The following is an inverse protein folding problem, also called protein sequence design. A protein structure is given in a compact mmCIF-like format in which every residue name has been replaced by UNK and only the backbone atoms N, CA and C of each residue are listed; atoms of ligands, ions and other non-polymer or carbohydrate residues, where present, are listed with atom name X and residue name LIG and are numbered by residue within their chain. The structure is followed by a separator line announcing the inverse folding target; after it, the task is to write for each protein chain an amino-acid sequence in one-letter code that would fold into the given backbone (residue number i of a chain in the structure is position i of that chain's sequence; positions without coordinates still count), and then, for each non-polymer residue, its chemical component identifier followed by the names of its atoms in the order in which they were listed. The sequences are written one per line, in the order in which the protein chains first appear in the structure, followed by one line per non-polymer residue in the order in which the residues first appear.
data_IF_210835067523
#
_entry.id   IF_210835067523
#
_cell.length_a   1.000
_cell.length_b   1.000
_cell.length_c   1.000
_cell.angle_alpha   90.00
_cell.angle_beta   90.00
_cell.angle_gamma   90.00
#
_symmetry.space_group_name_H-M   'P 1'
#
loop_
_entity.id
_entity.type
_entity.pdbx_description
1 polymer ?
#
# COMPACT_ATOMS: atom_id res chain seq x y z
N UNK A 1 -21.11 -15.76 22.62
CA UNK A 1 -21.30 -15.86 21.16
C UNK A 1 -21.87 -14.44 20.31
N UNK A 2 -20.88 -13.92 19.53
CA UNK A 2 -21.84 -12.75 19.61
C UNK A 2 -22.63 -12.50 18.35
N UNK A 3 -23.58 -11.57 18.75
CA UNK A 3 -24.94 -11.55 17.51
C UNK A 3 -24.63 -11.50 16.31
N UNK A 4 -25.58 -12.07 15.70
CA UNK A 4 -25.54 -11.95 14.09
C UNK A 4 -25.92 -10.46 13.98
N UNK A 5 -24.66 -9.92 13.11
CA UNK A 5 -24.77 -8.74 12.77
C UNK A 5 -25.38 -8.43 11.91
N UNK A 6 -26.78 -7.57 11.60
CA UNK A 6 -26.99 -7.52 10.12
C UNK A 6 -26.44 -7.30 9.30
N UNK A 7 -26.34 -7.44 7.84
CA UNK A 7 -25.94 -7.40 6.70
C UNK A 7 -25.52 -5.72 6.47
N UNK A 8 -24.45 -4.89 7.13
CA UNK A 8 -24.69 -3.51 7.19
C UNK A 8 -25.64 -2.56 5.75
N UNK A 9 -26.29 -1.65 5.88
CA UNK A 9 -26.78 -0.61 5.15
C UNK A 9 -26.13 -0.57 3.63
N UNK A 10 -26.72 -0.56 2.71
CA UNK A 10 -25.51 0.02 1.23
C UNK A 10 -25.10 0.96 1.20
N UNK A 11 -23.86 1.72 1.35
CA UNK A 11 -23.61 2.85 1.09
C UNK A 11 -24.20 3.73 0.17
N UNK A 12 -24.64 5.29 0.98
CA UNK A 12 -25.54 5.81 0.02
C UNK A 12 -25.04 6.38 -1.38
N UNK A 13 -25.69 6.98 -2.06
CA UNK A 13 -25.84 6.76 -3.82
C UNK A 13 -25.30 6.05 -4.59
N UNK A 14 -25.38 4.54 -4.59
CA UNK A 14 -25.08 3.18 -5.15
C UNK A 14 -26.74 3.17 -5.35
N UNK A 15 -27.33 2.63 -6.53
CA UNK A 15 -28.19 2.11 -7.04
C UNK A 15 -28.35 0.73 -7.01
N UNK A 16 -28.64 -0.03 -6.36
CA UNK A 16 -28.31 -1.12 -6.00
C UNK A 16 -29.28 -1.95 -6.91
N UNK A 17 -30.17 -1.76 -7.24
CA UNK A 17 -31.38 -2.20 -8.49
C UNK A 17 -30.57 -2.43 -9.85
N UNK A 18 -29.56 -1.33 -10.53
CA UNK A 18 -29.23 -1.27 -11.69
C UNK A 18 -27.90 -2.19 -11.37
N UNK A 19 -27.06 -2.46 -10.04
CA UNK A 19 -26.46 -3.62 -10.05
C UNK A 19 -27.04 -5.32 -10.24
N UNK A 20 -28.14 -5.05 -9.85
CA UNK A 20 -29.20 -6.72 -9.66
C UNK A 20 -29.23 -7.05 -11.19
N UNK A 21 -29.73 -5.83 -11.73
CA UNK A 21 -30.18 -5.76 -13.04
C UNK A 21 -29.23 -6.34 -14.16
N UNK A 22 -27.63 -5.62 -13.94
CA UNK A 22 -26.78 -6.34 -14.80
C UNK A 22 -26.81 -7.55 -14.39
N UNK A 23 -26.55 -8.29 -13.57
CA UNK A 23 -26.72 -9.64 -13.08
C UNK A 23 -27.90 -10.43 -13.73
N UNK A 24 -29.15 -10.16 -13.96
CA UNK A 24 -29.93 -10.53 -14.94
C UNK A 24 -29.59 -10.42 -16.21
N UNK A 25 -29.52 -8.88 -16.72
CA UNK A 25 -29.05 -8.76 -18.00
C UNK A 25 -27.74 -9.76 -18.88
N UNK A 26 -27.02 -10.06 -17.85
CA UNK A 26 -25.52 -10.88 -18.34
C UNK A 26 -25.79 -12.38 -18.22
N UNK A 27 -26.74 -12.93 -17.67
CA UNK A 27 -27.60 -14.32 -17.60
C UNK A 27 -28.56 -14.48 -19.23
N UNK A 28 -29.25 -13.33 -19.13
CA UNK A 28 -29.79 -13.23 -20.44
C UNK A 28 -29.29 -13.40 -21.63
N UNK A 29 -28.23 -12.51 -21.53
CA UNK A 29 -27.55 -12.25 -22.67
C UNK A 29 -26.55 -14.06 -23.36
N UNK A 30 -26.42 -14.53 -21.99
CA UNK A 30 -25.67 -16.20 -22.15
C UNK A 30 -24.62 -16.41 -21.20
N UNK A 31 -24.37 -14.93 -20.19
CA UNK A 31 -23.40 -15.52 -19.17
C UNK A 31 -24.04 -16.61 -18.69
N UNK A 32 -22.39 -17.69 -17.62
CA UNK A 32 -23.25 -18.49 -16.62
C UNK A 32 -23.08 -17.90 -15.11
N UNK A 33 -21.73 -16.91 -15.16
CA UNK A 33 -21.89 -15.84 -13.98
C UNK A 33 -21.45 -14.66 -14.56
N UNK A 34 -21.58 -13.57 -13.27
CA UNK A 34 -21.33 -12.43 -13.47
C UNK A 34 -20.96 -11.60 -12.30
N UNK A 35 -19.68 -10.52 -12.22
CA UNK A 35 -19.73 -9.53 -10.93
C UNK A 35 -19.66 -8.40 -11.67
N UNK A 36 -20.35 -7.56 -10.79
CA UNK A 36 -19.87 -5.90 -11.25
C UNK A 36 -19.53 -5.37 -10.00
N UNK A 37 -18.26 -4.71 -10.12
CA UNK A 37 -17.83 -3.64 -8.94
C UNK A 37 -18.09 -2.31 -9.47
N UNK A 38 -18.74 -1.78 -8.72
CA UNK A 38 -19.15 -0.51 -8.54
C UNK A 38 -18.13 1.05 -7.79
N UNK A 39 -17.78 1.17 -7.99
CA UNK A 39 -16.99 2.92 -7.45
C UNK A 39 -17.65 4.12 -7.86
N UNK A 40 -17.66 4.70 -6.65
CA UNK A 40 -18.26 6.32 -6.98
C UNK A 40 -16.84 6.99 -6.10
N UNK A 41 -16.34 8.06 -6.76
CA UNK A 41 -15.28 8.75 -6.00
C UNK A 41 -15.15 10.40 -5.95
N UNK A 42 -15.03 10.56 -5.02
CA UNK A 42 -14.88 12.35 -4.69
C UNK A 42 -13.55 12.69 -4.12
N UNK A 43 -12.82 13.58 -4.63
CA UNK A 43 -11.45 13.69 -4.30
C UNK A 43 -11.45 15.70 -4.24
N UNK A 44 -10.36 16.29 -3.46
CA UNK A 44 -10.16 17.34 -3.70
C UNK A 44 -8.81 17.59 -3.10
N UNK A 45 -7.36 18.62 -3.66
CA UNK A 45 -6.28 18.68 -3.76
C UNK A 45 -5.87 19.76 -4.00
N UNK A 46 -5.24 20.60 -3.11
CA UNK A 46 -5.10 22.60 -3.14
C UNK A 46 -3.45 22.02 -2.76
N UNK A 47 -2.57 22.11 -3.50
CA UNK A 47 -0.62 22.36 -3.43
C UNK A 47 -0.51 23.94 -3.91
N UNK A 48 0.44 24.37 -2.56
CA UNK A 48 1.24 25.85 -2.38
C UNK A 48 2.80 25.64 -2.68
N UNK A 49 3.24 26.59 -3.13
CA UNK A 49 4.96 26.62 -3.28
C UNK A 49 5.07 27.82 -3.15
N UNK A 50 6.25 28.33 -2.44
CA UNK A 50 6.56 29.64 -1.79
C UNK A 50 5.89 30.82 -1.74
N UNK A 51 4.77 30.43 -0.72
CA UNK A 51 3.10 31.45 -0.60
C UNK A 51 2.45 31.39 -1.73
N UNK A 52 2.39 30.93 -2.88
CA UNK A 52 1.64 31.17 -3.89
C UNK A 52 1.02 29.43 -3.91
N UNK A 53 -0.60 29.52 -4.48
CA UNK A 53 -1.18 28.46 -4.33
C UNK A 53 -0.69 27.82 -6.31
N UNK A 54 -0.54 27.00 -6.52
CA UNK A 54 0.29 26.47 -7.53
C UNK A 54 -1.26 25.64 -7.86
N UNK A 55 -1.54 24.30 -7.59
CA UNK A 55 -2.72 23.56 -7.56
C UNK A 55 -4.38 23.87 -6.88
N UNK A 56 -4.79 23.31 -7.91
CA UNK A 56 -6.45 23.57 -6.77
C UNK A 56 -7.11 22.15 -8.21
N UNK A 57 -7.30 20.77 -7.81
CA UNK A 57 -7.96 20.25 -8.27
C UNK A 57 -9.11 19.10 -7.41
N UNK A 58 -10.24 19.20 -7.79
CA UNK A 58 -11.30 18.45 -8.02
C UNK A 58 -12.05 17.28 -8.83
N UNK A 59 -12.15 15.80 -8.12
CA UNK A 59 -12.46 15.31 -9.08
C UNK A 59 -13.57 14.43 -8.80
N UNK A 60 -14.52 14.11 -9.05
CA UNK A 60 -15.86 13.50 -8.67
C UNK A 60 -15.94 12.61 -9.85
N UNK A 61 -16.29 11.35 -10.06
CA UNK A 61 -16.43 10.15 -10.92
C UNK A 61 -17.09 8.85 -10.37
N UNK A 62 -17.76 8.49 -11.24
CA UNK A 62 -18.51 6.55 -11.12
C UNK A 62 -17.40 6.31 -12.12
N UNK A 63 -17.86 4.95 -11.89
CA UNK A 63 -16.82 3.97 -12.72
C UNK A 63 -17.40 2.44 -12.34
N UNK A 64 -18.07 1.87 -13.48
CA UNK A 64 -18.57 0.04 -13.27
C UNK A 64 -17.75 -0.53 -13.98
N UNK A 65 -17.25 -1.98 -13.11
CA UNK A 65 -16.57 -2.83 -13.90
C UNK A 65 -17.64 -4.18 -14.17
N UNK A 66 -18.03 -4.43 -14.91
CA UNK A 66 -18.74 -5.91 -15.05
C UNK A 66 -17.22 -7.01 -15.96
N UNK A 67 -17.64 -8.19 -15.01
CA UNK A 67 -17.04 -9.17 -15.77
C UNK A 67 -18.21 -10.47 -16.23
N UNK A 68 -18.12 -10.69 -16.82
CA UNK A 68 -18.47 -12.18 -17.74
C UNK A 68 -17.69 -13.11 -17.28
N UNK A 69 -18.65 -14.56 -16.94
CA UNK A 69 -17.79 -15.83 -17.64
C UNK A 69 -19.22 -16.51 -18.21
N UNK A 70 -18.06 -17.11 -19.33
CA UNK A 70 -18.46 -17.92 -20.35
C UNK A 70 -17.99 -19.74 -20.41
N UNK A 71 -18.34 -20.60 -19.17
CA UNK A 71 -17.48 -21.61 -19.13
C UNK A 71 -16.60 -20.88 -18.55
N UNK A 72 -14.76 -21.73 -18.63
CA UNK A 72 -14.00 -21.43 -18.40
C UNK A 72 -13.24 -19.81 -18.86
N UNK A 73 -14.06 -19.31 -19.46
CA UNK A 73 -13.48 -17.71 -20.10
C UNK A 73 -14.43 -17.02 -19.75
N UNK A 74 -13.43 -15.66 -19.55
CA UNK A 74 -13.83 -14.56 -18.68
C UNK A 74 -13.57 -13.15 -19.29
N UNK A 75 -14.02 -12.25 -19.60
CA UNK A 75 -13.75 -10.81 -20.05
C UNK A 75 -14.40 -9.78 -18.99
N UNK A 76 -13.71 -8.42 -18.74
CA UNK A 76 -14.12 -7.43 -18.03
C UNK A 76 -14.27 -6.46 -19.28
N UNK A 77 -15.27 -5.71 -18.69
CA UNK A 77 -15.32 -3.98 -19.53
C UNK A 77 -15.77 -3.28 -18.84
N UNK A 78 -15.65 -1.98 -18.58
CA UNK A 78 -16.09 -0.80 -17.87
C UNK A 78 -16.30 0.41 -18.39
N UNK A 79 -17.11 1.04 -17.63
CA UNK A 79 -18.33 2.41 -18.09
C UNK A 79 -18.47 3.13 -17.24
N UNK A 80 -18.22 4.76 -17.33
CA UNK A 80 -18.94 5.94 -16.59
C UNK A 80 -20.29 5.73 -16.91
N UNK A 81 -20.95 5.62 -18.09
CA UNK A 81 -21.86 5.45 -18.50
C UNK A 81 -23.25 4.67 -18.01
N UNK A 82 -24.42 5.06 -17.34
CA UNK A 82 -25.09 4.69 -16.21
C UNK A 82 -26.06 4.73 -16.89
N UNK A 83 -26.35 5.43 -18.68
CA UNK A 83 -28.16 5.40 -18.95
C UNK A 83 -27.99 3.85 -19.07
N UNK A 84 -29.34 3.30 -19.44
CA UNK A 84 -29.78 1.79 -19.23
C UNK A 84 -29.60 1.06 -20.63
N UNK A 85 -29.49 1.64 -21.76
CA UNK A 85 -29.07 1.35 -23.38
C UNK A 85 -27.91 1.17 -23.32
N UNK A 86 -26.92 2.08 -22.81
CA UNK A 86 -25.31 1.88 -22.72
C UNK A 86 -24.89 0.36 -21.36
N UNK A 87 -25.35 0.69 -20.36
CA UNK A 87 -25.65 -0.57 -19.66
C UNK A 87 -25.62 -1.88 -20.42
N UNK A 88 -26.52 -2.19 -21.32
CA UNK A 88 -26.89 -3.46 -21.98
C UNK A 88 -26.39 -3.69 -23.27
N UNK A 89 -25.71 -2.58 -23.62
CA UNK A 89 -24.62 -2.70 -24.21
C UNK A 89 -23.10 -3.33 -24.01
N UNK A 90 -22.92 -2.62 -23.06
CA UNK A 90 -21.89 -3.10 -21.86
C UNK A 90 -21.97 -4.91 -21.51
N UNK A 91 -23.00 -5.04 -21.25
CA UNK A 91 -23.43 -6.80 -20.69
C UNK A 91 -22.93 -7.37 -21.64
N UNK A 92 -23.91 -7.10 -23.16
CA UNK A 92 -23.38 -8.12 -24.18
C UNK A 92 -22.00 -7.99 -24.83
N UNK A 93 -21.27 -6.87 -24.94
CA UNK A 93 -19.88 -6.58 -24.69
C UNK A 93 -19.15 -7.77 -24.26
N UNK A 94 -19.54 -8.02 -22.38
CA UNK A 94 -18.87 -8.40 -21.76
C UNK A 94 -19.00 -9.87 -22.31
N UNK A 95 -20.20 -10.45 -22.67
CA UNK A 95 -20.61 -11.69 -22.97
C UNK A 95 -19.90 -12.33 -24.11
N UNK A 96 -19.77 -11.38 -25.28
CA UNK A 96 -19.37 -11.68 -26.48
C UNK A 96 -17.87 -11.43 -26.22
N UNK A 97 -16.91 -10.84 -25.11
CA UNK A 97 -15.71 -10.67 -25.57
C UNK A 97 -15.41 -12.03 -24.84
N UNK A 98 -16.50 -12.30 -23.94
CA UNK A 98 -15.91 -13.86 -22.78
C UNK A 98 -16.22 -15.16 -24.08
N UNK A 99 -16.90 -15.33 -25.01
CA UNK A 99 -17.01 -16.33 -26.06
C UNK A 99 -15.26 -16.32 -26.69
N UNK A 100 -14.93 -14.90 -27.04
CA UNK A 100 -14.11 -15.08 -27.67
C UNK A 100 -12.27 -15.13 -27.09
N UNK A 101 -12.26 -15.16 -25.85
CA UNK A 101 -11.08 -15.25 -25.35
C UNK A 101 -10.70 -17.10 -24.84
N UNK A 102 -9.69 -17.20 -24.53
CA UNK A 102 -9.02 -18.13 -24.50
C UNK A 102 -9.30 -19.14 -23.05
N UNK A 103 -9.85 -20.22 -22.73
CA UNK A 103 -9.80 -20.58 -21.35
C UNK A 103 -8.79 -20.40 -20.77
N UNK A 104 -9.66 -19.93 -19.19
CA UNK A 104 -8.46 -19.71 -17.79
C UNK A 104 -8.99 -21.02 -16.73
N UNK A 105 -8.34 -22.12 -16.72
CA UNK A 105 -9.20 -23.37 -15.98
C UNK A 105 -9.54 -23.22 -14.40
N UNK A 106 -9.24 -21.38 -14.05
CA UNK A 106 -9.02 -21.01 -13.04
C UNK A 106 -10.01 -19.93 -12.76
N UNK A 107 -10.42 -19.72 -14.38
CA UNK A 107 -11.25 -18.56 -13.85
C UNK A 107 -12.90 -19.34 -13.27
N UNK A 108 -13.46 -17.99 -12.52
CA UNK A 108 -14.92 -17.97 -12.00
C UNK A 108 -15.36 -17.52 -10.59
N UNK A 109 -16.08 -17.16 -10.40
CA UNK A 109 -16.72 -16.61 -8.83
C UNK A 109 -16.43 -17.38 -7.79
N UNK A 110 -16.05 -16.91 -6.67
CA UNK A 110 -16.33 -17.96 -6.00
C UNK A 110 -17.46 -18.65 -5.14
N UNK A 111 -17.40 -20.28 -4.67
CA UNK A 111 -18.43 -20.99 -4.58
C UNK A 111 -18.81 -19.52 -3.59
N UNK A 112 -20.79 -19.92 -3.57
CA UNK A 112 -21.27 -19.75 -2.39
C UNK A 112 -21.39 -19.73 -0.84
N UNK A 113 -20.66 -20.84 -0.55
CA UNK A 113 -20.67 -21.22 0.96
C UNK A 113 -19.34 -20.05 1.32
N UNK A 114 -18.69 -20.22 0.09
CA UNK A 114 -17.03 -19.08 0.69
C UNK A 114 -17.88 -17.38 0.75
N UNK A 115 -19.03 -17.22 0.39
CA UNK A 115 -18.83 -15.87 0.46
C UNK A 115 -19.01 -15.07 1.57
N UNK A 116 -18.41 -14.05 2.13
CA UNK A 116 -18.91 -13.00 3.75
C UNK A 116 -20.48 -13.14 3.53
N UNK A 117 -20.98 -13.86 4.47
CA UNK A 117 -22.28 -13.12 5.13
C UNK A 117 -22.51 -12.33 5.91
N UNK A 118 -21.54 -11.75 6.46
CA UNK A 118 -21.22 -10.53 7.45
C UNK A 118 -19.90 -10.12 7.40
N UNK A 119 -19.51 -8.67 8.31
CA UNK A 119 -18.53 -8.52 8.20
C UNK A 119 -18.00 -7.37 9.60
N UNK A 120 -16.94 -7.06 10.12
CA UNK A 120 -17.39 -6.12 10.79
C UNK A 120 -17.03 -4.35 10.21
N UNK A 121 -17.49 -3.59 11.34
CA UNK A 121 -17.86 -2.31 11.36
C UNK A 121 -15.98 -1.53 11.45
N UNK A 122 -15.07 -1.03 10.31
CA UNK A 122 -13.39 -1.00 10.97
C UNK A 122 -13.93 0.51 10.75
N UNK A 123 -14.77 1.52 10.49
CA UNK A 123 -14.50 3.09 10.69
C UNK A 123 -13.65 3.50 9.45
N UNK A 124 -14.49 3.56 8.84
CA UNK A 124 -13.52 3.48 7.37
C UNK A 124 -14.02 5.23 6.62
N UNK A 125 -14.78 5.90 7.44
CA UNK A 125 -15.20 7.07 6.68
C UNK A 125 -15.32 8.13 7.81
N UNK A 126 -14.86 8.94 7.51
CA UNK A 126 -15.34 10.38 8.71
C UNK A 126 -16.26 10.50 8.41
N UNK A 127 -17.26 10.79 8.92
CA UNK A 127 -18.61 11.20 9.31
C UNK A 127 -18.87 12.83 8.76
N UNK A 128 -17.38 13.90 9.03
CA UNK A 128 -17.31 15.17 9.16
C UNK A 128 -17.68 15.25 7.37
N UNK A 129 -17.95 16.66 7.41
CA UNK A 129 -18.25 17.17 6.52
C UNK A 129 -16.59 17.60 5.28
N UNK A 130 -15.92 17.29 4.43
CA UNK A 130 -14.99 17.38 3.72
C UNK A 130 -14.73 18.60 3.94
N UNK A 131 -13.08 18.70 4.25
CA UNK A 131 -12.40 20.04 4.25
C UNK A 131 -12.51 20.89 2.91
N UNK A 132 -12.89 22.10 3.13
CA UNK A 132 -13.32 23.04 2.02
C UNK A 132 -11.72 23.23 0.96
N UNK A 133 -11.51 23.81 -0.14
CA UNK A 133 -10.12 24.48 -0.25
C UNK A 133 -9.38 25.26 0.48
N UNK A 134 -10.24 26.55 1.14
CA UNK A 134 -9.55 27.32 1.85
C UNK A 134 -9.15 26.73 2.81
N UNK A 135 -9.74 25.39 3.69
CA UNK A 135 -8.99 24.91 4.56
C UNK A 135 -7.96 24.07 4.19
N UNK A 136 -7.88 23.22 3.19
CA UNK A 136 -6.80 22.21 2.44
C UNK A 136 -5.57 23.46 2.09
N UNK A 137 -5.61 24.91 1.83
CA UNK A 137 -4.70 25.37 1.29
C UNK A 137 -4.52 26.30 2.69
N UNK A 138 -4.80 26.46 3.71
CA UNK A 138 -4.48 26.75 4.91
C UNK A 138 -3.56 25.92 5.93
N UNK A 139 -3.78 24.31 5.66
CA UNK A 139 -2.73 23.18 6.31
C UNK A 139 -1.70 22.91 5.47
N UNK A 140 -1.50 23.34 4.00
CA UNK A 140 -0.30 23.28 3.00
C UNK A 140 0.60 24.67 3.44
N UNK A 141 -0.30 25.49 3.49
CA UNK A 141 0.52 26.96 3.93
C UNK A 141 0.88 26.45 4.94
N UNK A 142 0.83 26.71 6.58
CA UNK A 142 1.34 26.07 7.58
C UNK A 142 2.26 25.26 7.57
N UNK A 143 2.40 24.00 7.06
CA UNK A 143 3.26 23.07 6.54
C UNK A 143 4.40 23.56 5.60
N UNK A 144 4.18 24.43 4.42
CA UNK A 144 5.41 24.99 3.99
C UNK A 144 6.07 26.24 5.10
N UNK A 145 5.21 27.03 5.32
CA UNK A 145 6.34 27.99 6.21
C UNK A 145 6.67 27.76 7.13
N UNK A 146 6.46 26.34 8.20
CA UNK A 146 6.79 25.81 9.07
C UNK A 146 8.41 25.00 8.68
N UNK A 147 8.47 24.39 7.07
CA UNK A 147 9.59 24.56 6.48
C UNK A 147 10.54 24.96 6.31
N UNK A 148 9.55 25.74 5.41
CA UNK A 148 10.77 27.42 5.16
C UNK A 148 11.49 27.71 6.70
N UNK A 149 11.14 28.04 7.37
CA UNK A 149 11.43 28.45 8.84
C UNK A 149 12.27 27.35 9.54
N UNK A 150 13.04 26.89 8.81
CA UNK A 150 14.18 25.90 9.40
C UNK A 150 15.57 26.81 8.81
N UNK A 151 16.02 26.98 9.86
CA UNK A 151 17.51 27.66 9.38
C UNK A 151 18.50 26.56 8.25
N UNK A 152 18.62 26.67 7.11
CA UNK A 152 19.80 25.93 6.07
C UNK A 152 18.39 25.37 4.95
N UNK A 153 17.33 26.02 5.30
CA UNK A 153 15.91 25.60 4.21
C UNK A 153 16.02 26.77 2.99
N UNK A 154 16.27 26.48 2.00
CA UNK A 154 16.65 27.76 0.64
C UNK A 154 15.59 27.52 -0.29
N UNK A 155 15.09 26.77 -0.66
CA UNK A 155 13.64 26.40 -1.74
C UNK A 155 13.05 25.42 -1.12
N UNK A 156 11.53 25.56 -1.78
CA UNK A 156 10.34 24.82 -1.38
C UNK A 156 9.94 24.06 -2.82
N UNK A 157 9.56 22.17 -2.81
CA UNK A 157 8.95 21.90 -3.89
C UNK A 157 7.25 22.24 -3.36
N UNK A 158 6.94 22.46 -2.31
CA UNK A 158 5.64 22.87 -1.92
C UNK A 158 5.57 22.11 -1.20
N UNK A 159 4.04 22.17 -0.62
CA UNK A 159 3.01 21.57 0.41
C UNK A 159 1.86 21.10 -0.36
N UNK A 160 1.08 19.91 -0.12
CA UNK A 160 -0.09 19.53 -0.57
C UNK A 160 -1.03 18.77 0.40
N UNK A 161 -2.04 19.39 0.69
CA UNK A 161 -3.23 19.02 0.94
C UNK A 161 -4.39 18.66 0.21
N UNK A 162 -4.93 17.15 0.64
CA UNK A 162 -5.84 16.80 -0.05
C UNK A 162 -6.80 15.75 0.97
N UNK A 163 -7.73 15.62 0.37
CA UNK A 163 -8.87 14.64 0.91
C UNK A 163 -9.78 13.71 -0.41
N UNK A 164 -9.82 12.36 0.29
CA UNK A 164 -10.70 11.75 -0.92
C UNK A 164 -11.97 11.22 -0.19
N UNK A 165 -12.97 10.43 -0.46
CA UNK A 165 -13.84 9.55 -0.09
C UNK A 165 -14.07 8.81 -1.54
N UNK A 166 -14.44 7.45 -1.17
CA UNK A 166 -14.83 6.79 -2.36
C UNK A 166 -16.36 5.76 -1.49
N UNK A 167 -17.02 5.12 -2.23
CA UNK A 167 -18.02 4.45 -2.23
C UNK A 167 -17.91 3.04 -3.40
N UNK A 168 -17.74 2.20 -2.58
CA UNK A 168 -17.41 0.75 -3.60
C UNK A 168 -18.79 -0.61 -3.11
N UNK A 169 -18.88 -1.13 -4.25
CA UNK A 169 -20.02 -1.78 -4.14
C UNK A 169 -19.24 -3.24 -5.00
N UNK A 170 -19.48 -4.51 -4.32
CA UNK A 170 -19.29 -5.67 -5.22
C UNK A 170 -21.03 -6.61 -5.34
N UNK A 171 -21.25 -6.87 -6.87
CA UNK A 171 -22.39 -7.83 -6.63
C UNK A 171 -21.85 -8.84 -7.44
N UNK A 172 -22.35 -10.33 -6.92
CA UNK A 172 -22.33 -11.18 -7.90
C UNK A 172 -23.80 -12.06 -8.38
N UNK A 173 -23.47 -12.44 -9.22
CA UNK A 173 -24.65 -13.52 -9.85
C UNK A 173 -25.05 -14.76 -8.85
N UNK A 174 -23.72 -15.27 -8.40
CA UNK A 174 -24.12 -16.19 -6.83
C UNK A 174 -24.47 -15.80 -5.73
N UNK A 175 -25.21 -14.31 -5.82
CA UNK A 175 -25.51 -14.06 -4.86
C UNK A 175 -24.67 -13.24 -3.45
N UNK A 176 -23.70 -13.01 -3.75
CA UNK A 176 -22.80 -11.61 -2.57
C UNK A 176 -23.46 -10.53 -3.22
N UNK A 177 -23.77 -9.53 -2.22
CA UNK A 177 -24.10 -8.12 -2.24
C UNK A 177 -23.38 -7.54 -1.38
N UNK A 178 -22.61 -6.79 -1.58
CA UNK A 178 -21.84 -5.97 -0.05
C UNK A 178 -20.99 -4.38 -0.98
N UNK A 179 -20.69 -3.90 -0.05
CA UNK A 179 -20.57 -1.89 0.13
C UNK A 179 -20.11 -2.01 1.43
N UNK A 180 -19.36 -0.85 0.77
CA UNK A 180 -18.63 0.02 2.18
C UNK A 180 -17.95 1.55 1.29
N UNK A 181 -18.17 2.61 2.52
CA UNK A 181 -17.51 4.07 1.59
C UNK A 181 -16.17 4.01 2.74
N UNK A 182 -15.26 4.52 2.14
CA UNK A 182 -14.15 4.95 2.77
C UNK A 182 -13.47 6.45 2.29
N UNK A 183 -12.97 7.38 3.47
CA UNK A 183 -12.78 8.60 3.16
C UNK A 183 -10.87 8.28 3.47
N UNK A 184 -10.34 9.45 3.11
CA UNK A 184 -8.50 9.43 3.15
C UNK A 184 -8.29 11.12 3.29
N UNK A 185 -7.28 11.35 4.30
CA UNK A 185 -6.82 12.81 4.15
C UNK A 185 -5.41 12.77 3.95
N UNK A 186 -4.46 13.43 3.10
CA UNK A 186 -3.16 13.42 3.17
C UNK A 186 -2.80 14.76 3.33
N UNK A 187 -1.23 14.74 4.21
CA UNK A 187 -0.50 16.25 4.16
C UNK A 187 0.82 15.81 3.95
N UNK A 188 1.57 16.78 2.46
CA UNK A 188 2.66 16.36 2.70
C UNK A 188 3.49 18.01 2.47
N UNK A 189 4.94 18.08 2.61
CA UNK A 189 5.59 18.89 2.42
C UNK A 189 6.86 18.56 1.97
N UNK A 190 7.57 18.98 0.93
CA UNK A 190 8.88 18.43 0.21
C UNK A 190 9.70 20.14 0.28
N UNK A 191 11.04 20.11 0.27
CA UNK A 191 11.83 21.34 0.77
C UNK A 191 13.19 21.09 0.11
N UNK A 192 13.91 21.87 -0.17
CA UNK A 192 15.21 21.93 -0.19
C UNK A 192 16.44 22.64 0.70
N UNK A 193 17.45 22.48 1.34
CA UNK A 193 18.34 22.48 1.68
C UNK A 193 19.45 23.49 1.00
N UNK A 194 20.42 23.94 1.42
CA UNK A 194 21.50 24.30 0.31
C UNK A 194 21.71 25.28 -0.60
N UNK A 195 22.51 25.46 -1.64
CA UNK A 195 22.50 26.35 -2.67
C UNK A 195 23.40 25.62 -3.77
N UNK A 196 22.83 25.82 -5.33
CA UNK A 196 23.35 25.37 -6.10
C UNK A 196 23.32 24.30 -6.50
N UNK A 197 24.60 23.34 -7.09
CA UNK A 197 24.61 21.98 -7.27
C UNK A 197 24.86 20.90 -5.97
N UNK A 198 25.03 21.70 -4.23
CA UNK A 198 25.15 20.71 -3.23
C UNK A 198 23.59 20.67 -2.23
N UNK A 199 22.58 21.44 -3.30
CA UNK A 199 21.09 21.52 -2.71
C UNK A 199 20.61 20.18 -2.68
N UNK A 200 20.36 19.63 -1.28
CA UNK A 200 19.43 18.23 -0.70
C UNK A 200 18.50 18.80 -0.51
N UNK A 201 17.51 17.83 -1.28
CA UNK A 201 16.14 17.62 -0.97
C UNK A 201 15.42 16.12 0.08
N UNK A 202 14.34 16.62 1.15
CA UNK A 202 14.00 15.75 1.70
C UNK A 202 12.45 16.33 1.47
N UNK A 203 11.36 15.07 2.35
CA UNK A 203 10.45 16.08 2.73
C UNK A 203 9.65 14.88 3.54
N UNK A 204 8.30 15.11 4.28
CA UNK A 204 7.42 14.31 5.37
C UNK A 204 5.93 14.63 4.84
N UNK A 205 5.33 13.41 5.32
CA UNK A 205 3.92 13.02 5.08
C UNK A 205 3.22 12.58 5.93
N UNK A 206 1.92 12.99 5.93
CA UNK A 206 0.49 12.50 6.98
C UNK A 206 -0.16 11.96 6.14
N UNK A 207 -0.78 10.79 6.31
CA UNK A 207 -2.21 10.37 5.55
C UNK A 207 -2.66 9.62 6.17
N UNK A 208 -4.33 9.69 6.91
CA UNK A 208 -5.02 9.30 7.99
C UNK A 208 -6.56 8.95 7.04
N UNK A 209 -7.01 7.56 7.57
CA UNK A 209 -8.53 7.84 7.15
C UNK A 209 -9.95 8.97 8.04
N UNK A 210 -9.26 9.44 9.44
CA UNK A 210 -10.24 10.49 9.60
C UNK A 210 -8.91 11.53 10.08
N UNK A 211 -9.48 12.77 9.37
CA UNK A 211 -8.64 13.75 9.45
C UNK A 211 -8.33 14.61 10.94
N UNK A 212 -8.75 13.93 12.43
CA UNK A 212 -7.73 14.14 13.16
C UNK A 212 -6.96 13.50 13.81
N UNK A 213 -6.66 11.99 12.93
CA UNK A 213 -5.55 11.24 12.87
C UNK A 213 -4.56 12.00 12.12
N UNK A 214 -4.42 13.07 11.50
CA UNK A 214 -3.37 14.05 10.49
C UNK A 214 -2.22 14.00 11.58
N UNK A 215 -1.12 14.41 11.25
CA UNK A 215 0.08 15.23 12.03
C UNK A 215 -0.40 16.24 11.68
N UNK A 216 -0.12 17.40 13.22
CA UNK A 216 -0.15 18.95 13.02
C UNK A 216 0.87 19.32 11.15
N UNK A 217 0.01 19.96 10.63
CA UNK A 217 1.21 20.34 9.45
C UNK A 217 2.18 21.19 9.93
N UNK A 218 2.39 22.20 10.79
CA UNK A 218 3.79 22.81 11.42
C UNK A 218 4.25 21.43 11.72
N UNK A 219 3.98 20.63 12.25
CA UNK A 219 5.07 19.03 12.73
C UNK A 219 5.67 18.50 11.44
N UNK A 220 4.84 18.54 10.69
CA UNK A 220 5.06 17.79 8.75
C UNK A 220 6.10 18.78 8.18
N UNK A 221 6.07 19.99 8.63
CA UNK A 221 6.84 20.83 7.73
C UNK A 221 8.46 21.24 7.97
N UNK A 222 8.20 21.55 9.53
CA UNK A 222 9.49 21.16 10.55
C UNK A 222 10.49 19.97 10.47
N UNK A 223 9.36 19.11 9.78
CA UNK A 223 10.36 17.02 10.04
C UNK A 223 10.59 17.52 8.38
N UNK A 224 9.92 17.69 7.41
CA UNK A 224 10.65 17.95 6.33
C UNK A 224 12.30 18.75 6.07
N UNK A 225 11.76 19.89 6.52
CA UNK A 225 13.29 21.16 6.78
C UNK A 225 14.19 20.14 7.41
N UNK A 226 14.03 20.04 8.93
CA UNK A 226 15.15 19.06 9.52
C UNK A 226 15.83 17.84 8.50
N UNK A 227 14.90 17.06 8.08
CA UNK A 227 15.55 16.30 7.09
C UNK A 227 16.40 16.48 6.10
N UNK A 228 16.15 17.43 4.98
CA UNK A 228 16.41 18.04 3.99
C UNK A 228 17.76 18.95 4.49
N UNK A 229 17.95 19.70 5.80
CA UNK A 229 19.20 20.28 6.62
C UNK A 229 20.20 19.21 6.85
N UNK A 230 19.49 18.13 7.43
CA UNK A 230 20.24 16.97 7.87
C UNK A 230 21.62 16.39 6.70
N UNK A 231 20.78 16.44 5.57
CA UNK A 231 21.55 16.07 4.59
C UNK A 231 22.45 16.46 3.95
N UNK A 232 22.72 18.18 4.52
CA UNK A 232 23.83 18.64 3.85
C UNK A 232 24.97 17.93 3.78
N UNK A 233 26.01 18.43 2.72
CA UNK A 233 27.31 17.80 2.99
C UNK A 233 27.85 17.10 2.88
N UNK A 234 26.96 15.72 2.02
CA UNK A 234 27.25 14.60 2.20
C UNK A 234 28.48 14.10 1.83
N UNK A 235 29.92 13.36 2.11
CA UNK A 235 30.78 12.36 2.13
C UNK A 235 30.23 11.11 1.37
N UNK A 236 31.84 11.23 0.60
CA UNK A 236 31.76 9.43 -0.47
C UNK A 236 32.41 8.47 1.24
N UNK A 237 32.15 7.73 0.66
CA UNK A 237 32.55 6.54 1.12
C UNK A 237 32.97 5.55 0.29
N UNK A 238 34.01 4.74 0.98
CA UNK A 238 34.81 3.28 0.04
C UNK A 238 33.20 2.54 -0.19
N UNK A 239 33.54 1.24 -1.05
CA UNK A 239 33.46 -0.16 -0.77
C UNK A 239 33.48 -0.61 0.35
N UNK A 240 32.08 -1.23 0.66
CA UNK A 240 32.43 -2.04 1.86
C UNK A 240 31.75 -3.41 2.52
N UNK A 241 31.63 -4.01 3.00
CA UNK A 241 30.58 -5.09 3.50
C UNK A 241 30.02 -4.32 5.06
N UNK A 242 28.69 -4.04 5.33
CA UNK A 242 28.84 -3.45 6.39
C UNK A 242 27.21 -3.83 7.07
N UNK A 243 26.84 -3.76 8.31
CA UNK A 243 25.06 -3.22 8.77
C UNK A 243 24.56 -2.33 7.83
N UNK A 244 23.70 -2.11 7.38
CA UNK A 244 22.77 -0.95 6.71
C UNK A 244 21.42 -0.79 7.77
N UNK A 245 21.33 -0.04 8.34
CA UNK A 245 20.15 0.60 9.00
C UNK A 245 18.84 1.04 8.37
N UNK A 246 17.36 0.82 7.56
CA UNK A 246 16.72 1.40 6.95
C UNK A 246 15.50 2.25 7.71
N UNK A 247 15.47 3.27 7.71
CA UNK A 247 14.74 4.39 8.71
C UNK A 247 13.68 3.57 7.95
N UNK A 248 12.65 3.55 9.49
CA UNK A 248 11.52 3.58 9.20
C UNK A 248 10.35 4.10 8.19
N UNK A 249 10.60 4.94 7.70
CA UNK A 249 10.13 5.70 6.04
C UNK A 249 10.56 4.85 5.09
N UNK A 250 11.62 4.27 5.02
CA UNK A 250 11.66 2.93 4.00
C UNK A 250 11.87 1.72 4.05
N UNK A 251 11.61 1.41 5.33
CA UNK A 251 11.55 -0.35 5.44
C UNK A 251 10.53 -0.58 4.92
N UNK A 252 9.19 -0.36 4.89
CA UNK A 252 8.01 -0.97 4.25
C UNK A 252 8.18 -1.55 2.83
N UNK A 253 9.17 -0.65 2.31
CA UNK A 253 9.72 -1.25 1.50
C UNK A 253 9.81 -2.71 0.74
N UNK A 254 10.68 -3.52 2.17
CA UNK A 254 11.11 -4.61 2.26
C UNK A 254 9.96 -5.31 2.52
N UNK A 255 8.95 -5.01 3.20
CA UNK A 255 7.39 -5.88 2.95
C UNK A 255 6.80 -5.80 1.62
N UNK A 256 6.94 -4.82 0.71
CA UNK A 256 6.12 -4.56 -0.58
C UNK A 256 7.22 -6.05 -1.69
N UNK A 257 8.29 -5.97 -1.30
CA UNK A 257 9.40 -7.18 -1.71
C UNK A 257 8.83 -8.53 -0.99
N UNK A 258 8.42 -8.66 0.16
CA UNK A 258 8.31 -9.92 0.53
C UNK A 258 6.14 -10.01 -0.20
N UNK A 259 5.62 -9.07 -0.04
CA UNK A 259 4.38 -9.38 -0.71
C UNK A 259 4.23 -9.56 -2.40
N UNK A 260 5.19 -9.41 -2.75
CA UNK A 260 5.34 -9.41 -4.28
C UNK A 260 5.73 -11.08 -4.62
N UNK A 261 7.12 -11.39 -3.33
CA UNK A 261 7.30 -12.94 -3.58
C UNK A 261 6.46 -13.51 -2.98
N UNK A 262 5.37 -13.47 -2.49
CA UNK A 262 3.81 -14.71 -1.59
C UNK A 262 3.12 -14.10 -2.02
N UNK A 263 2.74 -13.40 -3.13
CA UNK A 263 1.62 -13.15 -4.29
C UNK A 263 1.35 -14.32 -4.91
N UNK A 264 0.27 -15.08 -4.59
CA UNK A 264 -0.47 -16.23 -5.14
C UNK A 264 0.15 -16.76 -6.91
N UNK A 265 0.03 -15.71 -7.76
CA UNK A 265 -0.18 -15.56 -8.75
C UNK A 265 1.54 -15.66 -9.39
N UNK A 266 2.31 -14.89 -8.74
CA UNK A 266 4.16 -15.47 -8.78
C UNK A 266 4.30 -16.70 -8.58
N UNK A 267 3.85 -16.93 -7.52
CA UNK A 267 4.19 -18.57 -7.02
C UNK A 267 3.73 -19.44 -7.93
N UNK A 268 2.23 -19.41 -8.03
CA UNK A 268 1.66 -20.27 -9.39
C UNK A 268 2.11 -20.26 -10.82
N UNK A 269 2.65 -19.12 -10.92
CA UNK A 269 3.66 -19.16 -12.40
C UNK A 269 4.93 -19.85 -12.23
N UNK A 270 5.46 -19.65 -11.26
CA UNK A 270 7.21 -19.97 -10.58
C UNK A 270 8.24 -19.21 -10.79
N UNK A 271 7.46 -17.75 -10.73
CA UNK A 271 8.29 -16.60 -11.01
C UNK A 271 8.75 -15.70 -9.60
N UNK A 272 8.58 -16.59 -8.61
CA UNK A 272 8.84 -16.16 -7.20
C UNK A 272 10.00 -16.55 -6.51
N UNK A 273 11.21 -16.08 -5.86
CA UNK A 273 12.16 -16.85 -5.48
C UNK A 273 11.48 -17.17 -3.83
N UNK A 274 10.85 -17.34 -3.26
CA UNK A 274 9.90 -17.84 -2.27
C UNK A 274 9.28 -18.65 -2.23
N UNK A 275 9.15 -19.34 -3.72
CA UNK A 275 8.10 -20.39 -4.45
C UNK A 275 8.30 -21.57 -4.13
N UNK A 276 9.30 -22.14 -3.11
CA UNK A 276 9.30 -23.34 -2.81
C UNK A 276 9.58 -23.32 -1.00
N UNK A 277 9.29 -22.50 -0.76
CA UNK A 277 9.81 -22.11 0.89
C UNK A 277 8.00 -21.71 1.81
N UNK A 278 7.22 -22.64 1.27
CA UNK A 278 6.01 -22.39 2.40
C UNK A 278 6.72 -23.32 4.12
N UNK A 279 6.19 -22.74 4.36
CA UNK A 279 6.35 -23.67 6.37
C UNK A 279 8.09 -23.48 6.27
N UNK A 280 8.92 -22.66 5.80
CA UNK A 280 10.38 -22.66 5.80
C UNK A 280 10.93 -21.20 7.09
N UNK A 281 11.56 -21.63 7.29
CA UNK A 281 12.58 -20.34 8.11
C UNK A 281 13.09 -19.25 6.99
N UNK A 282 12.30 -18.27 6.99
CA UNK A 282 12.75 -17.33 6.06
C UNK A 282 13.11 -15.99 6.26
N UNK A 283 12.74 -16.00 7.79
CA UNK A 283 13.10 -14.33 8.60
C UNK A 283 13.87 -15.25 10.04
N UNK A 284 14.93 -14.25 10.81
CA UNK A 284 15.28 -14.59 11.68
C UNK A 284 14.05 -14.71 12.59
N UNK A 285 14.20 -16.00 13.54
CA UNK A 285 13.61 -16.20 14.84
C UNK A 285 13.12 -14.82 15.90
N UNK A 286 11.97 -15.08 15.75
CA UNK A 286 10.80 -13.93 17.07
C UNK A 286 10.45 -12.87 15.71
N UNK A 287 10.95 -12.64 14.37
CA UNK A 287 9.99 -11.98 13.34
C UNK A 287 8.65 -12.55 13.15
N UNK A 288 7.60 -11.66 13.18
CA UNK A 288 6.47 -11.48 12.56
C UNK A 288 5.80 -10.27 12.17
N UNK A 289 5.21 -10.93 10.91
CA UNK A 289 4.53 -9.81 9.95
C UNK A 289 3.19 -10.71 9.26
N UNK A 290 2.50 -9.00 9.54
CA UNK A 290 1.03 -9.23 9.78
C UNK A 290 0.29 -8.54 8.63
N UNK A 291 -0.42 -9.37 7.71
CA UNK A 291 -2.00 -9.03 7.50
C UNK A 291 -3.11 -8.86 8.01
N UNK A 292 -2.98 -7.49 7.78
CA UNK A 292 -4.51 -7.56 9.27
C UNK A 292 -6.15 -6.68 8.76
N UNK A 293 -7.02 -6.68 8.15
CA UNK A 293 -7.77 -6.38 7.11
C UNK A 293 -8.59 -5.30 8.07
N UNK A 294 -8.47 -5.94 9.30
CA UNK A 294 -9.88 -5.44 10.46
C UNK A 294 -9.27 -4.35 11.56
N UNK A 295 -8.04 -3.57 10.63
CA UNK A 295 -7.32 -2.58 12.00
C UNK A 295 -8.69 -1.13 11.69
N UNK A 296 -9.33 -1.22 12.67
CA UNK A 296 -10.26 0.31 12.78
C UNK A 296 -9.26 1.72 12.20
N UNK A 297 -9.46 2.41 11.50
CA UNK A 297 -9.30 3.40 10.58
C UNK A 297 -7.62 3.15 10.01
N UNK A 298 -7.77 1.73 9.66
CA UNK A 298 -6.24 1.23 8.47
C UNK A 298 -6.85 1.88 7.10
N UNK A 299 -5.52 2.46 6.87
CA UNK A 299 -5.26 2.88 5.42
C UNK A 299 -5.34 1.65 4.64
N UNK A 300 -5.15 0.38 4.96
CA UNK A 300 -5.70 -0.91 3.94
C UNK A 300 -7.04 -1.46 4.27
N UNK A 301 -7.62 -0.86 5.52
CA UNK A 301 -8.22 -1.81 5.30
C UNK A 301 -9.55 -2.36 5.07
N UNK A 302 -10.43 -3.22 5.39
CA UNK A 302 -11.62 -3.57 4.03
C UNK A 302 -12.41 -4.80 4.92
N UNK A 303 -13.78 -4.86 4.58
CA UNK A 303 -14.63 -5.47 5.20
C UNK A 303 -14.81 -6.92 4.78
N UNK A 304 -14.06 -6.84 3.17
CA UNK A 304 -13.99 -7.83 2.93
C UNK A 304 -13.11 -7.65 1.49
N UNK A 305 -12.90 -9.24 0.87
CA UNK A 305 -12.26 -9.06 -0.47
C UNK A 305 -13.05 -8.31 -2.24
N UNK A 306 -12.46 -8.26 -2.64
CA UNK A 306 -12.34 -8.06 -3.86
C UNK A 306 -12.83 -9.29 -4.86
N UNK A 307 -13.09 -10.09 -4.35
CA UNK A 307 -13.89 -11.44 -4.68
C UNK A 307 -15.48 -12.10 -3.87
N UNK A 308 -15.53 -11.16 -2.92
CA UNK A 308 -16.82 -11.29 -2.08
C UNK A 308 -16.08 -12.05 -0.80
N UNK A 309 -15.06 -11.99 -0.39
CA UNK A 309 -14.09 -13.55 0.31
C UNK A 309 -14.43 -12.64 1.64
N UNK A 310 -14.77 -13.58 3.43
CA UNK A 310 -14.19 -13.11 4.46
C UNK A 310 -13.05 -12.37 4.39
N UNK A 311 -12.42 -11.45 5.22
CA UNK A 311 -11.08 -11.44 5.19
C UNK A 311 -10.87 -11.69 6.79
N UNK A 312 -9.37 -12.13 7.34
CA UNK A 312 -8.99 -11.78 8.96
C UNK A 312 -7.63 -11.22 8.74
N UNK A 313 -7.18 -11.08 9.98
CA UNK A 313 -5.98 -10.90 10.57
C UNK A 313 -5.13 -12.49 10.46
N UNK A 314 -4.30 -12.09 9.68
CA UNK A 314 -3.03 -13.60 9.99
C UNK A 314 -1.43 -13.13 10.04
N UNK A 315 -0.92 -13.76 10.46
CA UNK A 315 0.86 -13.43 10.70
C UNK A 315 0.96 -14.39 9.49
N UNK A 316 1.35 -13.84 8.51
CA UNK A 316 2.51 -13.68 7.04
C UNK A 316 3.60 -15.06 7.03
N UNK A 317 4.18 -14.14 8.49
CA UNK A 317 5.34 -14.94 8.93
C UNK A 317 5.24 -14.96 10.45
N UNK A 318 5.26 -15.70 11.08
CA UNK A 318 5.11 -16.04 12.21
C UNK A 318 6.54 -16.94 12.68
N UNK A 319 6.82 -16.11 14.11
CA UNK A 319 8.57 -16.78 13.86
C UNK A 319 9.93 -16.98 12.90
N UNK A 320 9.90 -15.89 12.22
CA UNK A 320 10.79 -15.98 10.92
C UNK A 320 10.09 -17.35 9.81
N UNK A 321 9.15 -17.95 10.25
CA UNK A 321 8.44 -19.15 9.21
C UNK A 321 7.67 -18.56 8.53
N UNK A 322 7.38 -18.77 7.16
CA UNK A 322 6.52 -18.33 5.97
C UNK A 322 5.14 -19.15 6.23
N UNK A 323 4.16 -18.86 6.47
CA UNK A 323 3.01 -19.91 6.90
C UNK A 323 2.23 -19.55 5.78
N UNK A 324 2.10 -18.76 5.07
CA UNK A 324 0.62 -18.86 4.27
C UNK A 324 1.51 -17.56 2.56
N UNK A 325 0.31 -17.84 1.72
CA UNK A 325 0.91 -17.17 0.48
C UNK A 325 -0.47 -16.12 0.91
N UNK A 326 -0.38 -15.09 -0.38
CA UNK A 326 -1.44 -13.83 -0.72
C UNK A 326 -2.44 -14.70 -1.84
N UNK A 327 -3.59 -15.22 -1.04
CA UNK A 327 -3.86 -15.81 -2.84
C UNK A 327 -5.38 -15.48 -2.78
N UNK A 328 -5.69 -14.87 -4.60
CA UNK A 328 -7.18 -14.98 -5.10
C UNK A 328 -7.44 -16.28 -5.22
N UNK A 329 -8.73 -16.41 -6.10
CA UNK A 329 -9.30 -17.46 -6.08
C UNK A 329 -8.35 -18.22 -7.44
N UNK A 330 -8.14 -17.41 -8.43
CA UNK A 330 -7.56 -18.42 -9.28
C UNK A 330 -6.30 -18.97 -8.97
N UNK A 331 -5.62 -18.01 -7.63
CA UNK A 331 -3.87 -18.61 -7.75
C UNK A 331 -4.35 -19.77 -6.76
N UNK A 332 -5.13 -19.37 -5.73
CA UNK A 332 -5.81 -20.77 -4.42
C UNK A 332 -6.33 -22.10 -6.00
N UNK A 333 -6.80 -22.16 -6.31
CA UNK A 333 -7.31 -23.29 -7.53
C UNK A 333 -6.21 -23.55 -8.44
N UNK A 334 -5.14 -22.80 -8.59
CA UNK A 334 -4.13 -23.46 -9.51
C UNK A 334 -2.77 -24.26 -9.04
N UNK A 335 -2.83 -23.53 -6.94
CA UNK A 335 -1.93 -24.18 -6.34
C UNK A 335 -2.42 -24.89 -5.38
N UNK A 336 -3.87 -25.78 -5.84
CA UNK A 336 -5.42 -26.50 -4.94
C UNK A 336 -5.09 -26.02 -3.39
N UNK A 337 -5.01 -24.76 -2.88
CA UNK A 337 -5.30 -24.27 -1.89
C UNK A 337 -6.63 -23.39 -1.21
N UNK A 338 -6.92 -23.23 -0.17
CA UNK A 338 -8.11 -22.00 0.11
C UNK A 338 -7.28 -20.82 0.01
N UNK A 339 -8.22 -19.88 -0.62
CA UNK A 339 -8.08 -18.50 -1.05
C UNK A 339 -7.69 -18.02 0.24
N UNK A 340 -7.21 -17.33 0.31
CA UNK A 340 -6.81 -16.28 1.95
C UNK A 340 -7.37 -14.90 2.37
N UNK A 341 -8.65 -14.59 1.39
CA UNK A 341 -9.75 -13.32 1.16
C UNK A 341 -8.77 -12.37 0.81
N UNK A 342 -7.78 -12.17 -0.10
CA UNK A 342 -6.77 -11.32 -1.06
C UNK A 342 -7.10 -11.30 -2.20
N UNK A 343 -7.98 -11.49 -2.54
CA UNK A 343 -9.17 -11.33 -4.05
C UNK A 343 -8.76 -9.76 -4.86
N UNK A 344 -8.08 -9.43 -4.47
CA UNK A 344 -7.16 -8.24 -5.27
C UNK A 344 -6.18 -8.34 -5.55
N UNK A 345 -6.32 -9.30 -6.31
CA UNK A 345 -4.32 -9.96 -7.07
C UNK A 345 -3.71 -10.31 -5.86
N UNK A 346 -4.21 -11.20 -4.93
CA UNK A 346 -3.05 -11.01 -3.88
C UNK A 346 -2.24 -10.04 -3.43
N UNK A 347 -3.23 -9.11 -3.38
CA UNK A 347 -2.53 -7.81 -2.51
C UNK A 347 -2.87 -7.63 -0.99
N UNK A 348 -2.34 -7.41 -0.11
CA UNK A 348 -2.08 -7.41 1.46
C UNK A 348 -3.10 -6.44 1.61
N UNK A 349 -3.70 -6.06 2.87
CA UNK A 349 -4.42 -5.05 3.69
C UNK A 349 -3.34 -4.01 4.08
N UNK A 350 -3.76 -4.12 5.75
CA UNK A 350 -2.34 -3.05 6.58
C UNK A 350 -1.71 -4.69 6.67
N UNK A 351 -0.84 -4.51 5.74
CA UNK A 351 0.99 -4.73 6.18
C UNK A 351 1.89 -4.73 7.08
N UNK A 352 2.10 -5.67 7.85
CA UNK A 352 3.29 -4.82 9.14
C UNK A 352 4.32 -5.79 9.40
N UNK A 353 5.46 -5.62 9.48
CA UNK A 353 6.35 -6.05 10.73
C UNK A 353 5.93 -5.64 12.02
N UNK A 354 5.88 -6.75 12.58
CA UNK A 354 5.74 -6.28 14.33
C UNK A 354 7.30 -5.90 14.54
N UNK A 355 6.73 -4.74 16.21
CA UNK A 355 8.36 -4.07 16.25
C UNK A 355 9.11 -4.90 17.59
N UNK A 356 10.08 -4.38 16.94
CA UNK A 356 11.26 -5.51 18.39
C UNK A 356 11.23 -4.78 19.54
N UNK A 357 12.12 -5.28 20.24
CA UNK A 357 12.78 -4.37 21.54
C UNK A 357 13.36 -3.04 21.72
N UNK A 358 14.38 -2.78 20.87
CA UNK A 358 15.03 -1.94 21.03
C UNK A 358 15.29 -0.63 20.09
N UNK A 359 15.50 0.49 21.14
CA UNK A 359 14.78 1.96 20.11
C UNK A 359 16.15 1.48 18.70
N UNK A 360 15.54 2.71 17.96
CA UNK A 360 16.22 3.11 16.91
C UNK A 360 17.76 3.38 17.62
N UNK A 361 17.95 4.35 18.31
CA UNK A 361 19.43 4.33 19.16
C UNK A 361 20.24 2.99 19.21
N UNK A 362 19.38 2.63 20.39
CA UNK A 362 19.92 1.24 21.08
C UNK A 362 19.85 0.29 19.46
N UNK A 363 19.72 0.12 18.42
CA UNK A 363 19.73 -0.58 17.12
C UNK A 363 20.99 -0.26 16.59
N UNK A 364 21.59 0.38 16.70
CA UNK A 364 22.75 1.03 16.16
C UNK A 364 24.02 1.34 16.94
N UNK A 365 23.86 0.97 18.08
CA UNK A 365 24.93 1.07 19.11
C UNK A 365 26.37 0.62 19.24
N UNK A 366 25.80 -0.80 19.07
CA UNK A 366 27.43 -1.82 18.62
C UNK A 366 27.77 -1.47 17.24
N UNK A 367 27.34 -0.71 16.30
CA UNK A 367 27.72 -0.59 14.87
C UNK A 367 29.00 -0.05 14.77
N UNK A 368 29.91 -0.35 14.97
CA UNK A 368 31.43 0.48 14.45
C UNK A 368 31.47 1.41 13.42
N UNK A 369 30.98 0.94 11.99
CA UNK A 369 30.75 1.60 10.80
C UNK A 369 29.66 0.58 10.01
N UNK A 370 29.18 1.82 9.72
CA UNK A 370 27.55 1.23 9.37
C UNK A 370 26.87 2.08 7.99
N UNK A 371 25.97 2.34 7.45
CA UNK A 371 25.29 2.88 7.13
C UNK A 371 23.70 2.88 7.51
N UNK A 372 23.41 3.98 7.55
CA UNK A 372 21.38 4.56 7.99
C UNK A 372 20.84 5.25 6.78
N UNK A 373 20.11 4.01 6.22
CA UNK A 373 19.53 5.14 4.77
C UNK A 373 18.00 5.74 5.28
N UNK A 374 17.80 7.14 4.69
CA UNK A 374 17.12 7.83 4.82
C UNK A 374 15.96 7.72 3.20
N UNK A 375 16.71 7.72 2.23
CA UNK A 375 16.70 7.78 0.55
C UNK A 375 16.84 6.27 0.13
N UNK A 376 16.08 5.84 -1.03
CA UNK A 376 16.22 5.06 -2.17
C UNK A 376 15.45 5.57 -3.07
N UNK A 377 17.10 5.14 -4.21
CA UNK A 377 16.95 5.78 -5.75
C UNK A 377 17.04 4.20 -6.72
N UNK A 378 16.03 3.99 -7.63
CA UNK A 378 16.05 3.06 -8.90
C UNK A 378 15.14 2.05 -8.04
N UNK A 379 15.02 0.88 -8.98
CA UNK A 379 14.34 -0.75 -8.84
C UNK A 379 14.93 -1.90 -8.83
N UNK A 380 16.43 -1.83 -8.89
CA UNK A 380 16.82 -3.13 -8.96
C UNK A 380 16.72 -4.43 -8.09
N UNK A 381 15.28 -4.38 -8.09
CA UNK A 381 15.07 -6.01 -7.64
C UNK A 381 14.69 -7.14 -8.50
N UNK A 382 15.47 -8.25 -8.33
CA UNK A 382 14.85 -9.68 -8.90
C UNK A 382 13.71 -10.14 -8.68
N UNK A 383 12.33 -10.28 -8.49
CA UNK A 383 11.61 -11.00 -8.02
C UNK A 383 11.73 -12.28 -8.36
N UNK A 384 12.34 -13.11 -8.97
CA UNK A 384 12.80 -14.27 -9.50
C UNK A 384 13.84 -14.67 -8.69
N UNK A 385 14.64 -13.93 -8.39
CA UNK A 385 16.26 -14.37 -8.03
C UNK A 385 16.26 -13.79 -6.48
N UNK A 386 15.73 -13.11 -6.26
CA UNK A 386 16.05 -12.11 -4.85
C UNK A 386 17.00 -10.98 -5.25
N UNK A 387 17.79 -11.10 -5.91
CA UNK A 387 18.83 -9.93 -5.99
C UNK A 387 18.19 -9.05 -5.96
N UNK A 388 19.25 -7.95 -4.81
CA UNK A 388 18.65 -6.83 -4.65
C UNK A 388 19.78 -5.52 -4.64
N UNK A 389 19.65 -4.03 -5.29
CA UNK A 389 20.37 -3.31 -5.71
C UNK A 389 20.13 -2.32 -5.90
N UNK A 390 19.75 -1.37 -4.70
CA UNK A 390 19.34 0.09 -5.06
C UNK A 390 20.31 1.73 -4.50
N UNK A 391 20.37 2.65 -5.67
CA UNK A 391 20.65 3.76 -5.00
C UNK A 391 20.18 4.35 -3.73
N UNK A 392 21.36 4.67 -2.38
CA UNK A 392 20.94 4.90 -1.25
C UNK A 392 21.10 6.69 -0.96
N UNK A 393 20.92 7.28 -0.15
CA UNK A 393 21.40 7.94 0.11
C UNK A 393 21.24 8.20 2.19
N UNK A 394 21.93 8.56 3.30
CA UNK A 394 21.82 8.43 4.65
C UNK A 394 22.50 8.76 4.72
N UNK A 395 22.97 8.13 6.39
CA UNK A 395 23.85 8.82 7.39
C UNK A 395 24.98 7.80 7.46
N UNK A 396 26.33 7.89 7.69
CA UNK A 396 27.55 7.11 7.97
C UNK A 396 27.40 6.60 9.34
N UNK A 397 26.81 6.11 10.27
CA UNK A 397 27.08 5.04 10.88
C UNK A 397 28.63 4.81 11.51
N UNK A 398 29.04 5.78 12.50
CA UNK A 398 30.07 5.23 13.42
C UNK A 398 30.33 5.41 15.07
N UNK A 399 30.72 4.41 15.57
CA UNK A 399 30.78 3.61 16.88
C UNK A 399 29.39 4.45 17.26
N UNK A 400 28.17 3.78 16.62
CA UNK A 400 27.12 3.91 17.51
C UNK A 400 26.20 4.87 17.06
N UNK A 401 26.73 5.73 16.50
CA UNK A 401 26.12 7.11 16.16
C UNK A 401 26.12 7.43 14.49
N UNK A 402 24.80 8.55 14.40
CA UNK A 402 24.93 8.75 13.38
C UNK A 402 26.12 10.02 12.55
N UNK A 403 26.85 10.04 12.08
CA UNK A 403 28.04 10.66 12.22
C UNK A 403 28.05 11.91 10.90
N UNK A 404 27.98 11.61 9.47
CA UNK A 404 27.75 12.17 8.78
C UNK A 404 26.72 11.87 7.31
N UNK A 405 26.07 13.07 6.68
CA UNK A 405 25.32 12.44 5.58
C UNK A 405 26.06 11.80 4.50
N UNK A 406 25.84 10.79 3.99
CA UNK A 406 26.48 10.14 2.94
C UNK A 406 25.01 10.68 1.38
N UNK A 407 25.65 10.41 0.17
CA UNK A 407 24.89 9.82 -1.18
C UNK A 407 25.43 9.91 -2.02
N UNK A 408 24.89 9.30 -3.11
CA UNK A 408 25.98 8.57 -4.64
C UNK A 408 26.29 7.34 -4.44
N UNK A 409 25.39 6.64 -3.29
CA UNK A 409 26.18 5.43 -3.06
C UNK A 409 25.08 4.12 -3.60
N UNK A 410 24.92 2.77 -3.44
CA UNK A 410 24.53 1.90 -3.84
C UNK A 410 24.77 1.07 -2.90
N UNK A 411 23.68 0.37 -2.35
CA UNK A 411 23.34 -0.99 -1.55
C UNK A 411 22.80 -2.22 -2.06
N UNK A 412 23.83 -2.96 -1.97
CA UNK A 412 23.38 -4.41 -3.17
C UNK A 412 23.19 -5.37 -1.55
N UNK A 413 22.39 -6.86 -2.48
CA UNK A 413 22.55 -7.50 -1.38
C UNK A 413 21.49 -8.88 -2.25
N UNK A 414 20.82 -9.85 -1.46
CA UNK A 414 20.27 -10.72 -1.65
C UNK A 414 18.76 -11.39 -1.06
N UNK A 415 17.36 -10.45 -1.18
CA UNK A 415 16.28 -10.77 -0.41
C UNK A 415 16.48 -11.82 0.95
N UNK A 416 16.84 -13.16 0.43
CA UNK A 416 16.70 -14.52 1.18
C UNK A 416 17.56 -13.83 2.32
N UNK A 417 18.75 -13.61 1.68
CA UNK A 417 19.83 -13.35 2.96
C UNK A 417 19.64 -11.96 4.19
N UNK A 418 19.02 -11.21 3.64
CA UNK A 418 18.51 -9.80 4.05
C UNK A 418 17.70 -9.58 5.00
N UNK A 419 16.13 -10.76 4.79
CA UNK A 419 15.38 -11.46 5.53
C UNK A 419 15.91 -12.10 7.35
N UNK A 420 16.80 -12.66 6.24
CA UNK A 420 17.26 -13.97 7.33
C UNK A 420 17.95 -13.22 8.43
N UNK A 421 18.85 -11.95 8.06
CA UNK A 421 19.65 -10.78 8.66
C UNK A 421 18.86 -9.43 9.10
N UNK A 422 17.09 -9.73 8.95
CA UNK A 422 16.95 -8.50 9.43
C UNK A 422 16.63 -8.00 11.32
N UNK A 423 17.02 -7.04 11.30
CA UNK A 423 16.55 -6.91 13.46
C UNK A 423 15.53 -6.01 13.22
N UNK A 424 14.11 -5.73 13.93
CA UNK A 424 13.62 -4.80 14.01
C UNK A 424 13.67 -3.96 15.25
N UNK A 425 13.79 -2.77 15.04
CA UNK A 425 13.45 -1.99 16.09
C UNK A 425 11.69 -1.74 17.06
N UNK A 426 11.78 -0.75 17.54
CA UNK A 426 10.74 -0.69 18.42
C UNK A 426 9.13 0.64 17.93
N UNK A 427 9.98 1.11 16.82
CA UNK A 427 9.34 2.60 16.70
C UNK A 427 8.75 2.40 15.34
N UNK A 428 7.76 1.18 15.24
CA UNK A 428 6.56 0.86 14.29
C UNK A 428 5.40 2.07 14.66
N UNK A 429 5.20 2.65 13.36
CA UNK A 429 3.79 3.50 13.19
C UNK A 429 3.34 3.29 11.80
N UNK A 430 1.82 3.51 12.23
CA UNK A 430 1.18 3.08 10.86
C UNK A 430 0.82 4.64 10.25
N UNK A 431 1.69 4.77 8.93
CA UNK A 431 1.44 5.56 8.23
C UNK A 431 0.96 5.46 6.64
N UNK A 432 1.09 4.36 6.09
CA UNK A 432 0.42 3.50 5.13
C UNK A 432 -0.40 2.44 5.54
N UNK A 433 -0.72 1.82 4.00
CA UNK A 433 -1.34 0.29 4.26
C UNK A 433 -0.20 -0.34 5.35
N UNK A 434 0.96 -0.49 4.24
CA UNK A 434 2.33 -1.27 4.69
C UNK A 434 2.76 -0.43 5.66
N UNK A 435 4.04 -0.98 6.62
CA UNK A 435 4.49 -0.33 7.84
C UNK A 435 5.11 -1.23 8.36
N UNK A 436 6.31 -0.81 8.44
CA UNK A 436 7.99 -1.06 9.39
C UNK A 436 8.28 -0.53 10.81
N UNK A 437 8.86 -0.99 11.34
CA UNK A 437 9.91 0.08 11.87
C UNK A 437 11.18 0.20 11.61
N UNK A 438 12.15 0.68 11.87
CA UNK A 438 13.32 1.12 11.73
C UNK A 438 13.82 -0.52 11.75
N UNK A 439 14.62 -0.80 10.54
CA UNK A 439 15.49 -2.05 10.65
C UNK A 439 16.55 -2.11 10.37
N UNK A 440 17.79 -3.02 10.50
CA UNK A 440 19.06 -3.27 10.99
C UNK A 440 19.19 -4.45 9.91
N UNK A 441 19.66 -4.70 8.65
CA UNK A 441 20.29 -5.72 8.29
C UNK A 441 21.58 -5.62 8.10
N UNK A 442 22.40 -7.05 8.81
CA UNK A 442 23.66 -7.16 8.71
C UNK A 442 24.35 -7.60 7.18
N UNK A 443 25.59 -7.41 6.95
CA UNK A 443 26.14 -7.90 6.06
C UNK A 443 26.11 -7.63 4.78
N UNK A 444 25.52 -6.12 4.92
CA UNK A 444 24.86 -5.72 2.84
C UNK A 444 26.61 -5.11 1.99
N UNK A 445 26.32 -5.12 0.96
CA UNK A 445 27.46 -4.74 0.46
C UNK A 445 26.99 -2.93 0.05
N UNK A 446 27.97 -2.38 -0.05
CA UNK A 446 27.70 -0.65 -0.41
C UNK A 446 28.61 -0.60 -1.74
N UNK A 447 28.50 0.23 -2.47
CA UNK A 447 29.50 0.68 -3.28
C UNK A 447 29.08 1.77 -3.55
N UNK A 448 30.48 3.05 -3.09
CA UNK A 448 30.44 4.64 -3.28
C UNK A 448 31.34 4.38 -4.28
N UNK A 449 31.55 6.02 -4.79
CA UNK A 449 31.94 6.49 -5.74
C UNK A 449 33.06 7.58 -5.27
#
# INVERSE_FOLDING_TARGET
MAKPTKKPPLPPGVDADILADLMKWAKAAGADSAEAFYVHGESLSVAQRLGKREKLEGSEGRDLRLRAFVGKCSASVSSTDFAPKALRTLVERAVDMARAVPEDPYAGLAPAELLATNWPELDLDDKRRPPSARTLLALAAEAEDAARSVKGVTNSEGAEASWSRSTMMLVTSNGFSGGYRRGGYSLSCAVLAGEGTAMERDYEWSSAVHFDDLMAPAKVGRNAGRFAVGRLNPKKVSNARVPVVYDRRLAGGMLGHLAGAINGRGVARGTSFLKDRMGQQIFAKGIRIVDNPHRQRGLGSRPFDGEGLPTKRRAVIDDGVLTTWLLDLASARQLKLAPTGNGSQGSPSNFYLEKGKLSPDALIADIKSGLYITDLIGFGVNGVTGDYSRGASGFWIENGKKAWPVSGLTIAGNLKDMFLNLTPANDLQFKSSTNAPTVRIEGMTIAGS
#
